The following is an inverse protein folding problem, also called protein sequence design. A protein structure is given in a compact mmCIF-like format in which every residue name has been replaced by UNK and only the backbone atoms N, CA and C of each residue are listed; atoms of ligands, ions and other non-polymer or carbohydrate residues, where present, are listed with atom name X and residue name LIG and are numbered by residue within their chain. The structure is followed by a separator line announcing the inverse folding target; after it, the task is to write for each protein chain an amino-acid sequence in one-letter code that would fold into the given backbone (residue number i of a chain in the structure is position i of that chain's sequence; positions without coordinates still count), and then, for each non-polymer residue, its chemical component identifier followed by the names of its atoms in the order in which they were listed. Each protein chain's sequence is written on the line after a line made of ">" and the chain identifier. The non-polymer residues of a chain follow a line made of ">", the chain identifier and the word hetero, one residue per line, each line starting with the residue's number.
data_IF_641352209149
#
_entry.id   IF_641352209149
#
_cell.length_a   1.000
_cell.length_b   1.000
_cell.length_c   1.000
_cell.angle_alpha   90.00
_cell.angle_beta   90.00
_cell.angle_gamma   90.00
#
_symmetry.space_group_name_H-M   'P 1'
#
loop_
_entity.id
_entity.type
_entity.pdbx_description
1 polymer ?
#
# COMPACT_ATOMS: atom_id res chain seq x y z
N UNK A 1 0.36 -9.60 -6.42
CA UNK A 1 0.65 -8.89 -5.20
C UNK A 1 1.03 -10.16 -4.27
N UNK A 2 0.45 -11.04 -4.19
CA UNK A 2 0.07 -12.40 -3.00
C UNK A 2 1.46 -12.73 -2.94
N UNK A 3 2.35 -13.48 -3.72
CA UNK A 3 3.58 -13.78 -3.52
C UNK A 3 4.65 -13.18 -3.33
N UNK A 4 4.97 -11.38 -3.91
CA UNK A 4 5.86 -10.71 -3.02
C UNK A 4 5.53 -10.86 -1.66
N UNK A 5 4.31 -10.47 -1.44
CA UNK A 5 4.12 -10.37 -0.09
C UNK A 5 4.07 -11.73 0.92
N UNK A 6 3.90 -12.73 0.38
CA UNK A 6 3.77 -13.75 1.17
C UNK A 6 5.36 -14.35 0.93
N UNK A 7 6.09 -13.94 0.48
CA UNK A 7 7.75 -13.77 0.58
C UNK A 7 8.39 -12.78 1.36
N UNK A 8 7.96 -12.06 1.37
CA UNK A 8 8.00 -10.29 2.60
C UNK A 8 7.94 -11.01 4.14
N UNK A 9 6.43 -11.50 4.01
CA UNK A 9 6.35 -11.90 5.51
C UNK A 9 6.98 -13.23 5.51
N UNK A 10 6.97 -14.39 4.76
CA UNK A 10 7.70 -15.44 5.41
C UNK A 10 8.97 -15.29 6.07
N UNK A 11 9.76 -14.08 4.82
CA UNK A 11 11.17 -13.81 5.32
C UNK A 11 11.24 -13.15 6.52
N UNK A 12 10.68 -12.07 7.20
CA UNK A 12 10.49 -11.53 8.13
C UNK A 12 10.15 -12.62 9.15
N UNK A 13 9.46 -13.07 9.42
CA UNK A 13 9.16 -14.45 9.95
C UNK A 13 10.07 -15.34 10.51
N UNK A 14 10.76 -15.64 9.46
CA UNK A 14 12.24 -16.32 9.56
C UNK A 14 12.90 -15.87 10.27
N UNK A 15 13.46 -14.43 10.25
CA UNK A 15 14.52 -13.67 10.60
C UNK A 15 13.84 -13.32 12.21
N UNK A 16 12.68 -13.12 12.26
CA UNK A 16 12.29 -13.26 13.97
C UNK A 16 12.43 -14.29 14.73
N UNK A 17 12.31 -15.35 13.82
CA UNK A 17 12.54 -17.02 14.63
C UNK A 17 14.50 -17.23 15.18
N UNK A 18 14.79 -16.23 13.78
CA UNK A 18 16.58 -16.52 14.25
C UNK A 18 16.79 -15.40 15.05
N UNK A 19 16.26 -14.31 15.60
CA UNK A 19 16.84 -13.45 16.64
C UNK A 19 16.08 -13.83 17.87
N UNK A 20 15.08 -14.73 18.12
CA UNK A 20 14.72 -15.27 19.09
C UNK A 20 15.75 -16.54 19.73
N UNK A 21 15.97 -17.56 18.35
CA UNK A 21 17.13 -18.53 18.89
C UNK A 21 18.50 -17.89 18.92
N UNK A 22 19.11 -16.89 18.99
CA UNK A 22 20.13 -16.40 18.81
C UNK A 22 19.83 -15.26 20.49
N UNK A 23 18.95 -15.39 20.91
CA UNK A 23 18.60 -14.36 21.88
C UNK A 23 18.97 -12.92 21.89
N UNK A 24 18.51 -12.35 20.78
CA UNK A 24 18.34 -10.70 20.54
C UNK A 24 17.38 -10.46 21.54
N UNK A 25 17.67 -9.10 22.22
CA UNK A 25 16.65 -8.33 23.06
C UNK A 25 15.86 -8.44 22.88
N UNK A 26 14.52 -8.58 23.65
CA UNK A 26 13.17 -8.71 23.02
C UNK A 26 12.47 -7.00 22.86
N UNK A 27 12.92 -6.11 23.16
CA UNK A 27 12.56 -4.46 23.06
C UNK A 27 13.26 -4.20 22.05
N UNK A 28 14.48 -4.51 21.62
CA UNK A 28 14.90 -4.42 20.05
C UNK A 28 14.44 -5.21 19.16
N UNK A 29 13.78 -6.42 19.38
CA UNK A 29 13.62 -7.29 18.42
C UNK A 29 11.72 -7.27 18.16
N UNK A 30 11.38 -6.33 19.13
CA UNK A 30 10.06 -5.65 19.33
C UNK A 30 9.79 -4.12 18.07
N UNK A 31 10.91 -3.27 18.18
CA UNK A 31 10.78 -2.36 17.85
C UNK A 31 11.21 -2.33 16.38
N UNK A 32 11.80 -3.23 15.93
CA UNK A 32 13.05 -3.79 14.44
C UNK A 32 11.64 -4.48 13.83
N UNK A 33 10.92 -5.38 14.45
CA UNK A 33 9.38 -5.90 14.05
C UNK A 33 8.43 -5.38 13.74
N UNK A 34 8.21 -4.24 14.52
CA UNK A 34 7.27 -3.06 14.45
C UNK A 34 7.65 -2.26 12.59
N UNK A 35 8.35 -1.72 12.93
CA UNK A 35 9.47 -1.33 11.89
C UNK A 35 9.47 -1.75 10.61
N UNK A 36 9.11 -3.08 10.46
CA UNK A 36 9.25 -3.51 8.96
C UNK A 36 8.06 -3.74 8.48
N UNK A 37 7.37 -4.12 9.55
CA UNK A 37 5.58 -4.32 9.80
C UNK A 37 4.91 -3.07 8.92
N UNK A 38 5.44 -1.86 9.16
CA UNK A 38 4.79 -0.42 9.09
C UNK A 38 3.72 -0.86 7.94
N UNK A 39 5.10 -0.85 6.71
CA UNK A 39 4.23 -0.77 5.57
C UNK A 39 3.03 -1.58 5.03
N UNK A 40 2.83 -2.40 5.99
CA UNK A 40 2.07 -3.54 5.49
C UNK A 40 0.39 -3.08 5.63
N UNK A 41 0.19 -2.07 6.22
CA UNK A 41 -1.18 -0.94 6.40
C UNK A 41 -1.95 -0.77 4.68
N UNK A 42 -0.88 -0.59 3.61
CA UNK A 42 -1.30 -0.08 2.64
C UNK A 42 -2.02 -1.23 2.14
N UNK A 43 -1.99 -2.56 2.14
CA UNK A 43 -2.07 -3.56 1.39
C UNK A 43 -3.91 -4.37 1.98
N UNK A 44 -4.00 -4.02 3.16
CA UNK A 44 -5.34 -4.92 3.44
C UNK A 44 -6.23 -3.57 2.78
N UNK A 45 -5.96 -1.98 2.60
CA UNK A 45 -6.77 -1.39 2.06
C UNK A 45 -6.88 -1.13 0.49
N UNK A 46 -5.66 -1.64 -0.04
CA UNK A 46 -5.48 -1.53 -1.13
C UNK A 46 -6.55 -3.27 -1.67
N UNK A 47 -6.48 -3.87 -1.18
CA UNK A 47 -7.09 -5.08 -1.44
C UNK A 47 -8.53 -5.03 -0.81
N UNK A 48 -9.21 -4.25 -0.23
CA UNK A 48 -10.38 -3.63 0.33
C UNK A 48 -10.61 -2.80 -1.09
N UNK A 49 -9.96 -1.67 -1.98
CA UNK A 49 -10.20 -0.93 -2.71
C UNK A 49 -10.27 -1.46 -3.97
N UNK A 50 -9.76 -2.75 -4.33
CA UNK A 50 -9.41 -3.69 -5.00
C UNK A 50 -11.20 -4.72 -5.38
N UNK A 51 -11.44 -5.17 -4.11
CA UNK A 51 -13.13 -5.97 -4.10
C UNK A 51 -13.92 -4.81 -4.52
N UNK A 52 -13.81 -4.11 -3.79
CA UNK A 52 -14.71 -2.90 -4.04
C UNK A 52 -15.03 -2.16 -5.40
N UNK A 53 -13.70 -2.47 -6.07
CA UNK A 53 -13.91 -1.45 -7.90
C UNK A 53 -15.17 -1.90 -8.63
N UNK A 54 -15.37 -2.97 -8.77
CA UNK A 54 -16.41 -3.49 -9.80
C UNK A 54 -18.19 -2.26 -8.72
N UNK A 55 -17.91 -2.16 -7.80
CA UNK A 55 -18.97 -1.52 -7.22
C UNK A 55 -18.95 -0.35 -7.17
N UNK A 56 -16.80 0.92 -6.83
CA UNK A 56 -17.53 2.14 -7.06
C UNK A 56 -17.13 2.31 -8.74
N UNK A 57 -17.05 1.40 -9.10
CA UNK A 57 -16.66 1.91 -10.86
C UNK A 57 -18.13 1.92 -11.34
N UNK A 58 -19.09 1.08 -10.61
CA UNK A 58 -20.51 1.28 -11.28
C UNK A 58 -21.26 2.53 -11.06
N UNK A 59 -21.11 2.68 -9.37
CA UNK A 59 -21.38 3.95 -8.93
C UNK A 59 -20.78 5.22 -9.65
N UNK A 60 -19.47 5.36 -10.08
CA UNK A 60 -18.33 6.55 -10.63
C UNK A 60 -19.34 6.52 -11.83
N UNK A 61 -19.21 5.73 -12.92
CA UNK A 61 -20.15 5.53 -14.06
C UNK A 61 -21.67 5.79 -14.17
N UNK A 62 -22.16 5.79 -13.12
CA UNK A 62 -23.49 6.74 -12.93
C UNK A 62 -23.69 8.27 -12.48
N UNK A 63 -22.61 8.54 -12.10
CA UNK A 63 -22.82 9.38 -11.07
C UNK A 63 -21.64 10.42 -11.50
N UNK A 64 -20.66 10.09 -11.70
CA UNK A 64 -19.18 10.74 -12.37
C UNK A 64 -18.75 11.09 -11.30
N UNK A 65 -17.91 12.37 -10.98
CA UNK A 65 -16.98 12.97 -10.25
C UNK A 65 -18.27 13.32 -9.19
N UNK A 66 -19.70 13.33 -9.39
CA UNK A 66 -20.11 14.05 -7.76
C UNK A 66 -19.71 12.61 -6.79
N UNK A 67 -19.75 11.14 -7.17
CA UNK A 67 -18.80 10.33 -6.34
C UNK A 67 -18.30 10.83 -5.70
N UNK A 68 -16.66 11.56 -6.14
CA UNK A 68 -15.70 12.19 -5.19
C UNK A 68 -16.35 13.27 -4.55
N UNK A 69 -17.18 14.45 -4.77
CA UNK A 69 -17.84 15.23 -3.45
C UNK A 69 -18.32 14.07 -3.04
N UNK A 70 -19.16 13.67 -2.90
CA UNK A 70 -19.60 12.28 -2.09
C UNK A 70 -18.99 12.04 -0.54
N UNK A 71 -17.81 11.35 -1.09
CA UNK A 71 -16.61 10.25 -0.37
C UNK A 71 -15.73 11.41 0.11
N UNK A 72 -15.72 13.09 -0.28
CA UNK A 72 -15.10 14.38 0.54
C UNK A 72 -15.61 15.54 1.51
N UNK A 73 -17.58 14.75 1.49
CA UNK A 73 -18.42 15.28 2.01
C UNK A 73 -18.47 13.86 3.01
N UNK A 74 -18.73 13.02 3.18
CA UNK A 74 -18.79 11.64 3.94
C UNK A 74 -17.48 11.70 4.75
N UNK A 75 -15.91 12.03 4.31
CA UNK A 75 -14.96 12.50 4.84
C UNK A 75 -14.56 13.62 5.93
N UNK A 76 -15.54 14.77 5.69
CA UNK A 76 -15.85 15.76 6.67
C UNK A 76 -16.70 15.78 7.88
N UNK A 77 -17.66 14.93 7.42
CA UNK A 77 -18.18 14.51 9.02
C UNK A 77 -17.17 13.51 9.62
N UNK A 78 -17.00 12.68 9.22
CA UNK A 78 -16.30 11.70 9.99
C UNK A 78 -15.03 12.44 10.84
N UNK A 79 -14.23 13.52 10.17
CA UNK A 79 -13.27 14.23 10.73
C UNK A 79 -14.06 15.29 11.88
N UNK A 80 -15.13 15.56 11.35
CA UNK A 80 -15.70 16.48 12.33
C UNK A 80 -16.29 15.48 13.89
N UNK A 81 -16.52 14.18 13.32
CA UNK A 81 -17.30 13.31 14.47
C UNK A 81 -16.07 13.30 15.29
N UNK A 82 -14.93 12.75 15.00
CA UNK A 82 -14.03 12.34 15.58
C UNK A 82 -13.00 13.63 16.42
N UNK A 83 -13.10 14.61 15.31
CA UNK A 83 -12.22 15.83 16.58
C UNK A 83 -13.43 16.67 17.10
N UNK A 84 -14.56 16.81 16.94
CA UNK A 84 -15.57 17.60 17.83
C UNK A 84 -16.04 16.79 19.00
N UNK A 85 -17.15 15.79 18.55
CA UNK A 85 -17.49 15.19 19.71
C UNK A 85 -16.89 14.08 20.39
N UNK A 86 -15.12 13.78 19.53
CA UNK A 86 -14.77 12.94 20.86
C UNK A 86 -14.72 11.25 20.32
N UNK A 87 -15.50 10.85 18.89
CA UNK A 87 -15.84 9.47 18.68
C UNK A 87 -14.82 8.96 17.81
N UNK A 88 -13.69 8.66 18.52
CA UNK A 88 -12.65 7.88 17.30
C UNK A 88 -12.71 7.12 16.65
N UNK A 89 -13.99 5.52 17.05
CA UNK A 89 -14.47 5.18 16.52
C UNK A 89 -15.08 5.22 14.71
N UNK A 90 -15.59 6.13 14.73
CA UNK A 90 -16.34 6.45 13.30
C UNK A 90 -14.61 6.96 12.37
N UNK A 91 -13.74 7.27 12.57
CA UNK A 91 -12.69 7.20 11.98
C UNK A 91 -12.46 6.22 10.87
N UNK A 92 -12.17 5.55 11.76
CA UNK A 92 -12.20 4.00 10.38
C UNK A 92 -12.54 3.84 9.14
N UNK A 93 -14.22 4.56 9.05
CA UNK A 93 -14.61 4.97 7.90
C UNK A 93 -14.00 5.85 6.77
N UNK A 94 -12.93 6.83 7.28
CA UNK A 94 -12.11 7.46 6.69
C UNK A 94 -10.91 7.04 5.80
N UNK A 95 -10.72 5.80 6.59
CA UNK A 95 -9.97 5.01 5.47
C UNK A 95 -10.46 4.37 4.21
N UNK A 96 -11.85 4.43 4.33
CA UNK A 96 -12.79 4.21 2.75
C UNK A 96 -13.02 5.51 2.19
N UNK A 97 -13.01 6.77 3.08
CA UNK A 97 -13.57 7.75 1.91
C UNK A 97 -12.40 8.88 1.58
N UNK A 98 -11.49 8.72 2.65
CA UNK A 98 -10.10 9.54 2.11
C UNK A 98 -9.04 8.90 1.10
N UNK A 99 -8.95 7.38 1.40
CA UNK A 99 -8.03 6.79 0.75
C UNK A 99 -8.83 6.24 -1.00
N UNK A 100 -10.65 5.82 -0.94
CA UNK A 100 -11.39 5.67 -2.03
C UNK A 100 -11.60 6.78 -2.53
N UNK A 101 -11.55 8.21 -2.00
CA UNK A 101 -11.47 9.42 -3.23
C UNK A 101 -10.48 9.10 -4.07
N UNK A 102 -9.42 9.30 -3.86
CA UNK A 102 -8.00 8.86 -4.39
C UNK A 102 -7.99 8.06 -5.43
N UNK A 103 -8.75 7.16 -4.88
CA UNK A 103 -8.83 5.78 -5.93
C UNK A 103 -9.62 6.42 -7.18
N UNK A 104 -10.70 7.15 -6.37
CA UNK A 104 -11.75 7.46 -7.62
C UNK A 104 -11.48 8.75 -8.47
N UNK A 105 -10.37 9.36 -8.24
CA UNK A 105 -9.54 10.00 -8.63
C UNK A 105 -8.53 9.60 -9.99
N UNK A 106 -8.30 8.21 -9.63
CA UNK A 106 -7.98 7.53 -10.76
C UNK A 106 -8.84 6.62 -11.93
N UNK A 107 -9.73 6.87 -11.71
CA UNK A 107 -10.78 6.43 -12.66
C UNK A 107 -11.55 7.86 -13.07
N UNK A 108 -11.21 8.86 -12.66
CA UNK A 108 -11.66 10.48 -13.38
C UNK A 108 -10.19 10.30 -14.23
N UNK A 109 -8.89 10.35 -14.05
CA UNK A 109 -7.69 10.15 -14.53
C UNK A 109 -7.62 9.40 -15.86
N UNK A 110 -8.10 8.14 -15.61
CA UNK A 110 -8.29 6.91 -16.90
C UNK A 110 -9.15 7.39 -17.77
N UNK A 111 -10.84 8.17 -17.57
CA UNK A 111 -11.85 8.19 -18.19
C UNK A 111 -11.32 9.52 -19.02
N UNK A 112 -10.15 10.15 -18.80
CA UNK A 112 -10.13 11.81 -19.51
C UNK A 112 -11.18 13.04 -18.56
N UNK A 113 -11.33 12.49 -17.45
CA UNK A 113 -12.01 13.09 -16.96
C UNK A 113 -11.36 14.35 -16.15
N UNK A 114 -10.19 14.42 -15.93
CA UNK A 114 -9.18 15.81 -15.36
C UNK A 114 -8.57 15.84 -16.55
N UNK A 115 -8.72 16.42 -17.54
CA UNK A 115 -8.15 16.72 -18.78
C UNK A 115 -9.16 18.59 -18.64
N UNK A 116 -7.77 19.25 -19.29
CA UNK A 116 -8.21 20.81 -19.14
C UNK A 116 -8.06 21.46 -18.06
N UNK A 117 -9.03 22.25 -17.73
CA UNK A 117 -8.09 23.35 -15.83
C UNK A 117 -8.71 22.72 -14.90
N UNK A 118 -8.94 21.56 -14.83
CA UNK A 118 -9.53 20.50 -13.72
C UNK A 118 -8.03 20.10 -12.97
N UNK A 119 -6.90 20.00 -13.34
CA UNK A 119 -5.95 19.73 -12.50
C UNK A 119 -5.25 20.94 -12.04
N UNK A 120 -5.61 21.88 -12.55
CA UNK A 120 -5.15 23.14 -11.82
C UNK A 120 -6.17 23.40 -10.79
N UNK A 121 -7.73 23.09 -10.86
CA UNK A 121 -8.62 23.12 -10.39
C UNK A 121 -7.99 22.60 -9.08
N UNK A 122 -7.58 20.99 -8.93
CA UNK A 122 -7.20 20.43 -7.75
C UNK A 122 -5.92 20.94 -7.20
N UNK A 123 -5.14 21.31 -7.86
CA UNK A 123 -4.15 22.25 -7.23
C UNK A 123 -4.58 23.01 -6.73
N UNK A 124 -5.17 24.46 -7.00
CA UNK A 124 -5.81 25.31 -6.06
C UNK A 124 -6.46 24.82 -5.37
N UNK A 125 -7.94 24.15 -5.05
CA UNK A 125 -8.48 24.11 -4.06
C UNK A 125 -8.02 23.03 -3.21
N UNK A 126 -6.94 22.12 -3.57
CA UNK A 126 -6.26 21.67 -2.59
C UNK A 126 -5.35 22.05 -2.02
N UNK A 127 -4.72 23.24 -2.09
CA UNK A 127 -3.69 23.85 -1.96
C UNK A 127 -4.27 24.61 -0.70
N UNK A 128 -5.78 25.99 -0.97
CA UNK A 128 -6.09 26.39 -0.10
C UNK A 128 -6.84 25.18 1.02
N UNK A 129 -7.64 24.34 0.51
CA UNK A 129 -8.13 23.41 1.80
C UNK A 129 -6.98 23.03 2.09
N UNK A 130 -5.90 22.54 2.14
CA UNK A 130 -4.93 21.82 2.91
C UNK A 130 -4.34 23.15 3.56
N UNK A 131 -3.83 24.46 3.35
CA UNK A 131 -3.14 25.64 4.14
C UNK A 131 -4.28 25.91 5.09
N UNK A 132 -5.84 25.92 4.78
CA UNK A 132 -6.72 26.11 6.06
C UNK A 132 -6.72 25.30 6.94
N UNK A 133 -6.77 23.85 6.95
CA UNK A 133 -6.99 22.63 7.45
C UNK A 133 -5.92 22.68 8.92
N UNK A 134 -4.45 22.99 8.19
CA UNK A 134 -3.24 22.78 8.96
C UNK A 134 -3.07 24.55 9.59
N UNK A 135 -3.48 25.65 9.61
CA UNK A 135 -3.25 26.36 9.83
C UNK A 135 -4.23 27.08 10.64
N UNK A 136 -5.62 27.09 10.26
CA UNK A 136 -7.07 27.82 10.97
C UNK A 136 -7.70 26.11 11.83
N UNK A 137 -7.71 25.17 10.87
CA UNK A 137 -8.24 24.19 11.02
C UNK A 137 -7.41 23.22 12.27
N UNK A 138 -7.84 21.80 12.76
CA UNK A 138 -7.16 21.45 13.98
C UNK A 138 -5.83 20.42 13.95
N UNK A 139 -5.61 20.57 12.16
CA UNK A 139 -4.69 19.67 11.48
C UNK A 139 -3.43 19.70 11.91
N UNK A 140 -1.97 18.89 12.37
CA UNK A 140 -0.85 19.44 11.95
C UNK A 140 -0.50 19.32 10.95
N UNK A 141 0.58 20.35 10.64
CA UNK A 141 1.55 20.06 9.36
C UNK A 141 2.05 18.61 9.43
N UNK A 142 2.40 17.61 10.08
CA UNK A 142 2.98 16.61 9.45
C UNK A 142 1.70 15.74 9.18
N UNK A 143 1.89 15.00 8.14
CA UNK A 143 0.99 14.39 7.43
C UNK A 143 1.18 12.72 7.97
N UNK A 144 1.91 12.49 8.48
CA UNK A 144 2.00 10.84 9.56
C UNK A 144 2.17 11.39 10.57
N UNK A 145 1.80 10.71 11.59
CA UNK A 145 1.97 10.06 13.00
C UNK A 145 3.24 10.90 13.69
N UNK A 146 3.42 11.85 14.26
CA UNK A 146 4.66 12.17 14.89
C UNK A 146 4.73 11.39 16.21
N UNK A 147 5.43 11.26 17.27
CA UNK A 147 5.47 11.00 18.66
C UNK A 147 4.85 12.55 19.53
N UNK A 148 3.87 12.50 19.93
CA UNK A 148 3.73 13.54 21.03
C UNK A 148 2.48 14.54 20.47
N UNK A 149 2.61 14.03 18.90
CA UNK A 149 1.27 14.99 18.25
C UNK A 149 -0.40 14.27 18.95
N UNK A 150 -1.19 14.81 19.35
CA UNK A 150 -2.54 14.31 19.62
C UNK A 150 -3.76 14.12 18.11
N UNK A 151 -3.11 14.91 17.39
CA UNK A 151 -3.86 14.24 16.12
C UNK A 151 -2.76 13.73 14.98
N UNK A 152 -3.50 12.12 14.25
CA UNK A 152 -2.75 12.23 12.83
C UNK A 152 -3.47 12.43 12.04
N UNK A 153 -2.20 12.90 11.00
CA UNK A 153 -3.04 12.88 9.45
C UNK A 153 -3.25 11.32 8.60
N UNK A 154 -2.76 10.41 9.20
CA UNK A 154 -2.59 9.27 7.91
C UNK A 154 -3.21 8.00 9.14
N UNK A 155 -3.45 8.34 10.22
CA UNK A 155 -4.35 7.11 11.22
C UNK A 155 -5.24 7.44 12.54
N UNK A 156 -6.51 8.27 11.88
CA UNK A 156 -7.33 8.19 10.57
C UNK A 156 -7.25 9.46 9.45
N UNK A 157 -7.16 8.61 7.78
CA UNK A 157 -6.92 9.86 7.27
C UNK A 157 -7.77 10.82 6.75
N UNK A 158 -7.10 11.77 7.19
CA UNK A 158 -7.78 12.75 7.48
C UNK A 158 -8.43 13.81 5.87
N UNK A 159 -9.13 14.74 5.81
CA UNK A 159 -9.30 15.81 5.18
C UNK A 159 -8.06 16.46 4.61
N UNK A 160 -7.18 16.91 5.39
CA UNK A 160 -5.65 17.32 5.49
C UNK A 160 -5.07 16.89 4.27
N UNK A 161 -4.63 15.27 4.82
CA UNK A 161 -4.17 14.65 3.70
C UNK A 161 -4.64 14.45 2.50
N UNK A 162 -6.35 14.42 2.57
CA UNK A 162 -6.98 14.19 1.10
C UNK A 162 -6.35 15.47 0.27
N UNK A 163 -6.51 16.97 0.76
CA UNK A 163 -6.57 18.06 0.22
C UNK A 163 -4.72 18.26 -0.24
N UNK A 164 -3.87 17.13 0.06
CA UNK A 164 -2.59 17.61 0.27
C UNK A 164 -2.05 16.32 -1.24
N UNK A 165 -2.91 15.46 -0.93
CA UNK A 165 -3.32 14.25 -2.72
C UNK A 165 -3.77 15.22 -3.48
N UNK A 166 -5.16 16.15 -3.61
CA UNK A 166 -5.46 16.72 -4.99
C UNK A 166 -4.60 17.22 -5.51
N UNK A 167 -3.62 18.53 -4.59
CA UNK A 167 -1.68 19.09 -4.83
C UNK A 167 -1.12 18.28 -6.13
N UNK A 168 -0.76 16.80 -4.96
CA UNK A 168 0.29 16.13 -5.87
C UNK A 168 -0.27 15.37 -6.84
N UNK A 169 -1.40 15.11 -6.94
CA UNK A 169 -2.45 14.65 -8.22
C UNK A 169 -2.36 15.33 -9.32
N UNK A 170 -2.94 16.46 -8.63
CA UNK A 170 -3.03 17.76 -10.35
C UNK A 170 -1.95 18.35 -10.09
N UNK A 171 -0.47 18.27 -10.02
CA UNK A 171 0.94 18.51 -10.46
C UNK A 171 0.70 17.23 -11.05
N UNK A 172 0.82 16.29 -10.92
CA UNK A 172 0.97 14.74 -11.79
C UNK A 172 0.26 14.44 -12.79
N UNK A 173 -1.13 14.92 -13.11
CA UNK A 173 -1.89 15.28 -14.19
C UNK A 173 -1.47 16.57 -15.56
N UNK A 174 -1.05 17.40 -14.68
CA UNK A 174 -0.17 18.87 -15.27
C UNK A 174 0.99 18.43 -15.85
N UNK A 175 1.99 17.08 -15.09
CA UNK A 175 3.13 16.53 -16.13
C UNK A 175 2.92 15.54 -17.08
N UNK A 176 1.74 15.03 -16.81
CA UNK A 176 1.86 13.89 -18.13
C UNK A 176 1.89 14.24 -19.23
N UNK A 177 1.30 15.03 -20.02
CA UNK A 177 1.94 15.30 -21.43
C UNK A 177 3.25 15.46 -21.98
N UNK A 178 3.83 15.93 -20.59
CA UNK A 178 5.06 15.67 -21.13
C UNK A 178 6.16 14.35 -20.20
N UNK A 179 5.64 14.37 -19.21
CA UNK A 179 6.32 12.74 -19.27
C UNK A 179 5.60 11.82 -20.19
N UNK A 180 4.76 11.48 -21.21
CA UNK A 180 4.04 10.80 -22.15
C UNK A 180 5.28 11.48 -23.84
N UNK A 181 5.69 12.34 -23.62
CA UNK A 181 6.35 12.67 -24.88
C UNK A 181 7.68 12.58 -24.35
N UNK A 182 8.19 12.12 -23.57
CA UNK A 182 9.27 12.09 -22.84
C UNK A 182 9.37 10.31 -23.00
N UNK A 183 8.60 9.51 -22.80
CA UNK A 183 8.74 8.11 -22.73
C UNK A 183 8.41 7.91 -24.06
N UNK A 184 7.75 8.76 -25.03
CA UNK A 184 7.79 8.01 -26.54
C UNK A 184 9.17 7.49 -27.23
N UNK A 185 10.16 7.49 -26.16
CA UNK A 185 11.37 7.18 -26.52
C UNK A 185 11.69 5.32 -26.24
N UNK A 186 11.50 4.21 -27.09
CA UNK A 186 11.61 2.93 -26.36
C UNK A 186 12.81 2.12 -25.42
N UNK A 187 13.84 2.80 -25.09
CA UNK A 187 14.50 2.71 -24.25
C UNK A 187 14.20 3.14 -23.05
N UNK A 188 13.48 4.77 -23.26
CA UNK A 188 13.33 5.32 -21.62
C UNK A 188 12.01 4.71 -21.11
N UNK A 189 10.78 4.26 -22.42
CA UNK A 189 9.82 3.29 -22.21
C UNK A 189 10.50 2.31 -20.94
N UNK A 190 11.15 1.38 -21.87
CA UNK A 190 11.58 0.02 -21.47
C UNK A 190 12.50 0.06 -19.84
N UNK A 191 12.93 1.02 -19.24
CA UNK A 191 13.54 1.24 -18.00
C UNK A 191 12.53 1.44 -16.94
N UNK A 192 11.44 3.12 -17.12
CA UNK A 192 10.68 3.12 -16.31
C UNK A 192 9.57 1.89 -16.27
N UNK A 193 9.17 1.00 -17.33
CA UNK A 193 8.42 -0.28 -17.21
C UNK A 193 8.91 -1.62 -16.81
N UNK A 194 10.38 -1.46 -16.81
CA UNK A 194 11.47 -2.55 -15.81
C UNK A 194 10.80 -2.37 -14.24
N UNK A 195 11.38 -0.58 -14.29
CA UNK A 195 11.26 -0.24 -12.53
C UNK A 195 9.38 -0.47 -12.40
N UNK A 196 8.56 -0.34 -12.66
CA UNK A 196 7.58 -0.60 -12.34
C UNK A 196 6.74 -2.30 -11.93
N UNK A 197 7.61 -2.88 -12.79
CA UNK A 197 7.35 -4.54 -12.40
C UNK A 197 8.21 -4.60 -11.13
N UNK A 198 8.82 -4.03 -10.37
CA UNK A 198 9.87 -3.81 -9.09
C UNK A 198 9.13 -3.21 -8.30
N UNK A 199 8.33 -2.32 -8.39
CA UNK A 199 7.76 -1.29 -7.49
C UNK A 199 6.89 -1.73 -6.33
N UNK A 200 6.28 -3.15 -6.77
CA UNK A 200 5.72 -3.82 -5.53
C UNK A 200 6.97 -4.30 -4.10
N UNK A 201 8.04 -5.12 -4.54
CA UNK A 201 9.12 -5.71 -4.21
C UNK A 201 9.85 -4.20 -3.34
N UNK A 202 9.70 -3.29 -4.47
CA UNK A 202 10.17 -2.15 -3.77
C UNK A 202 9.49 -1.25 -2.38
N UNK A 203 7.84 -1.24 -2.73
CA UNK A 203 7.29 -1.18 -1.76
C UNK A 203 7.48 -2.20 -0.26
N UNK A 204 7.60 -3.32 -0.30
CA UNK A 204 7.67 -4.45 0.18
C UNK A 204 9.07 -4.06 1.48
N UNK A 205 10.06 -3.88 0.59
CA UNK A 205 11.20 -4.63 1.07
C UNK A 205 12.23 -3.08 1.39
N UNK A 206 11.69 -1.97 0.96
CA UNK A 206 12.54 -0.52 1.51
C UNK A 206 13.02 -0.34 2.92
N UNK A 207 11.94 -0.83 4.23
CA UNK A 207 12.30 -0.82 5.18
C UNK A 207 13.53 -1.49 5.71
N UNK A 208 13.63 -2.48 4.99
CA UNK A 208 14.49 -3.73 5.82
C UNK A 208 16.15 -2.91 5.55
N UNK A 209 16.35 -2.45 4.27
CA UNK A 209 17.75 -1.72 3.82
C UNK A 209 18.05 -0.65 5.47
N UNK A 210 16.79 0.09 5.33
CA UNK A 210 16.90 1.57 5.98
C UNK A 210 16.68 0.73 7.52
N UNK A 211 16.59 -0.12 7.84
CA UNK A 211 16.30 -0.38 9.42
C UNK A 211 18.25 -0.89 9.25
N UNK A 212 18.64 -2.24 8.58
CA UNK A 212 20.03 -2.69 8.80
C UNK A 212 20.55 -1.14 8.68
N UNK A 213 20.76 -0.65 8.24
CA UNK A 213 22.24 0.64 7.59
C UNK A 213 21.57 1.77 9.15
N UNK A 214 20.46 1.75 9.69
CA UNK A 214 20.21 2.57 10.87
C UNK A 214 21.04 1.77 12.00
N UNK A 215 21.22 0.49 12.16
CA UNK A 215 21.54 -0.61 13.29
C UNK A 215 23.00 -0.46 12.77
N UNK A 216 23.40 -0.35 12.28
CA UNK A 216 24.93 -0.07 12.09
C UNK A 216 25.57 1.58 12.18
N UNK A 217 25.02 2.56 11.24
CA UNK A 217 25.41 3.84 11.09
C UNK A 217 25.34 4.73 12.33
N UNK A 218 24.03 4.66 13.02
CA UNK A 218 23.44 4.90 14.53
C UNK A 218 24.39 4.49 15.66
N UNK A 219 24.30 3.35 15.94
CA UNK A 219 25.32 3.22 17.07
C UNK A 219 27.17 3.64 16.90
N UNK A 220 27.29 3.72 15.29
CA UNK A 220 28.83 4.35 15.43
C UNK A 220 28.76 5.85 14.94
N UNK A 221 28.07 6.71 15.21
CA UNK A 221 27.69 8.08 15.40
C UNK A 221 28.54 8.80 14.07
N UNK A 222 28.31 7.77 13.20
CA UNK A 222 28.09 8.25 11.81
C UNK A 222 27.11 8.91 11.16
N UNK A 223 26.27 9.34 11.57
CA UNK A 223 25.27 10.13 10.75
C UNK A 223 24.95 11.50 12.45
N UNK A 224 25.62 12.36 11.35
CA UNK A 224 25.75 13.78 12.37
C UNK A 224 23.96 14.12 12.13
N UNK A 225 23.61 14.57 13.55
CA UNK A 225 22.59 15.45 13.85
C UNK A 225 22.65 17.08 13.34
N UNK A 226 22.48 16.96 12.09
CA UNK A 226 22.30 17.92 11.32
C UNK A 226 20.70 18.71 11.41
N UNK A 227 20.64 19.72 11.63
CA UNK A 227 19.33 20.81 11.78
C UNK A 227 18.37 21.01 10.81
N UNK A 228 17.43 20.48 10.67
CA UNK A 228 16.14 19.89 9.28
C UNK A 228 16.60 21.23 8.38
N UNK A 229 16.68 21.70 7.11
CA UNK A 229 16.62 22.54 6.60
C UNK A 229 18.30 23.10 5.94
N UNK A 230 19.09 22.56 6.48
CA UNK A 230 20.98 22.83 6.53
C UNK A 230 21.04 22.84 4.51
N UNK A 231 21.71 23.14 4.48
CA UNK A 231 22.33 22.50 3.35
C UNK A 231 23.25 21.22 3.86
N UNK A 232 24.00 20.83 4.99
CA UNK A 232 24.61 20.35 5.61
C UNK A 232 23.86 18.88 5.62
N UNK A 233 22.50 18.96 6.00
CA UNK A 233 21.55 18.09 6.15
C UNK A 233 20.88 17.44 4.95
N UNK A 234 20.45 18.41 3.84
CA UNK A 234 20.42 17.69 2.53
C UNK A 234 21.34 17.18 2.03
N UNK A 235 22.64 17.18 2.10
CA UNK A 235 23.91 16.61 1.86
C UNK A 235 23.80 15.39 2.31
N UNK A 236 23.61 15.20 3.77
CA UNK A 236 23.17 14.15 4.27
C UNK A 236 22.00 13.11 3.90
N UNK A 237 21.20 13.82 3.56
CA UNK A 237 19.94 13.14 3.06
C UNK A 237 20.28 12.26 1.30
N UNK A 238 20.78 13.42 0.85
CA UNK A 238 21.52 12.27 -0.58
C UNK A 238 21.95 11.32 -0.04
N UNK A 239 23.35 11.38 0.92
CA UNK A 239 24.34 10.58 1.18
C UNK A 239 23.28 8.96 2.06
N UNK A 240 22.47 9.33 2.37
CA UNK A 240 21.38 8.29 3.02
C UNK A 240 20.38 7.58 1.36
N UNK A 241 20.01 8.63 0.96
CA UNK A 241 19.13 8.06 -0.34
C UNK A 241 20.23 7.12 -1.56
N UNK A 242 21.61 7.31 -1.37
CA UNK A 242 22.05 6.53 -2.05
C UNK A 242 22.69 5.01 -1.74
N UNK A 243 22.98 5.39 -0.56
CA UNK A 243 23.40 4.19 0.52
C UNK A 243 22.14 3.18 0.64
N UNK A 244 20.79 3.66 0.83
CA UNK A 244 19.80 2.90 0.40
C UNK A 244 19.23 1.93 -0.91
N UNK A 245 19.47 3.45 -1.56
CA UNK A 245 19.42 2.28 -3.08
C UNK A 245 20.52 1.75 -3.43
N UNK A 246 21.81 1.58 -2.92
CA UNK A 246 23.10 0.91 -3.08
C UNK A 246 22.63 -1.06 -2.53
N UNK A 247 21.97 -0.70 -1.08
CA UNK A 247 21.76 -1.78 -0.74
C UNK A 247 20.27 -2.93 -1.21
N UNK A 248 19.17 -1.90 -1.44
CA UNK A 248 18.05 -1.91 -1.98
C UNK A 248 18.12 -2.54 -3.36
N UNK A 249 18.83 -2.25 -4.38
CA UNK A 249 19.23 -2.65 -5.51
C UNK A 249 19.60 -4.15 -5.92
N UNK A 250 20.08 -4.30 -4.86
CA UNK A 250 21.16 -5.93 -5.27
C UNK A 250 19.93 -6.84 -4.22
N UNK A 251 19.27 -6.02 -3.33
CA UNK A 251 17.71 -6.81 -2.88
C UNK A 251 16.75 -7.07 -3.54
N UNK A 252 16.43 -6.07 -4.16
CA UNK A 252 15.36 -5.94 -5.18
C UNK A 252 16.24 -7.39 -6.38
N UNK A 253 17.07 -7.38 -6.76
CA UNK A 253 17.21 -8.15 -7.82
C UNK A 253 17.10 -9.74 -7.50
N UNK A 254 17.90 -9.81 -6.04
CA UNK A 254 17.53 -11.09 -5.48
C UNK A 254 16.37 -11.75 -5.45
N UNK A 255 15.01 -10.98 -4.71
CA UNK A 255 14.30 -11.04 -4.56
C UNK A 255 13.05 -11.89 -6.12
N UNK A 256 13.41 -11.01 -6.76
CA UNK A 256 12.83 -11.12 -8.11
C UNK A 256 13.47 -12.61 -8.90
N UNK A 257 14.06 -12.92 -8.57
CA UNK A 257 14.72 -14.48 -8.87
C UNK A 257 13.85 -15.40 -8.32
N UNK A 258 13.26 -14.94 -7.53
CA UNK A 258 11.50 -15.63 -6.92
C UNK A 258 10.73 -16.30 -7.79
N UNK A 259 10.73 -17.56 -8.51
CA UNK A 259 9.97 -17.89 -9.26
C UNK A 259 8.36 -17.52 -9.57
N UNK A 260 7.89 -16.61 -9.78
CA UNK A 260 6.55 -15.66 -9.87
C UNK A 260 5.39 -17.63 -10.17
N UNK A 261 4.67 -17.86 -9.87
CA UNK A 261 3.70 -18.88 -10.12
C UNK A 261 3.29 -18.07 -11.76
N UNK A 262 2.66 -18.72 -12.60
CA UNK A 262 2.38 -18.25 -13.80
C UNK A 262 1.11 -17.66 -13.40
N UNK A 263 0.94 -15.90 -14.06
CA UNK A 263 -0.71 -15.79 -13.95
C UNK A 263 -1.88 -16.31 -14.44
N UNK A 264 -2.73 -17.23 -13.58
CA UNK A 264 -3.50 -18.15 -14.28
C UNK A 264 -4.63 -16.86 -14.52
N UNK A 265 -5.07 -16.85 -15.95
CA UNK A 265 -5.98 -16.00 -16.68
C UNK A 265 -7.47 -15.98 -15.29
N UNK A 266 -7.82 -14.94 -15.19
CA UNK A 266 -9.18 -15.36 -14.03
C UNK A 266 -9.81 -15.46 -14.81
N UNK A 267 -10.87 -17.21 -14.01
CA UNK A 267 -11.35 -17.92 -15.11
C UNK A 267 -12.95 -17.16 -15.22
N UNK A 268 -13.38 -16.87 -16.50
CA UNK A 268 -14.71 -16.42 -16.42
C UNK A 268 -15.53 -16.73 -16.19
N UNK A 269 -15.78 -18.38 -15.76
CA UNK A 269 -16.43 -18.64 -14.69
C UNK A 269 -16.07 -19.38 -13.34
N UNK A 270 -16.13 -18.53 -12.46
CA UNK A 270 -15.91 -18.92 -10.78
C UNK A 270 -17.41 -19.27 -10.25
N UNK A 271 -17.16 -20.66 -9.93
CA UNK A 271 -18.75 -20.87 -9.31
C UNK A 271 -18.71 -20.24 -7.88
N UNK A 272 -19.84 -20.31 -7.20
CA UNK A 272 -20.04 -19.41 -5.81
C UNK A 272 -19.35 -19.87 -4.97
N UNK A 273 -18.61 -21.06 -4.77
CA UNK A 273 -18.02 -21.62 -3.62
C UNK A 273 -16.36 -21.05 -3.62
N UNK A 274 -16.01 -21.25 -5.43
CA UNK A 274 -14.64 -20.52 -5.42
C UNK A 274 -15.11 -18.92 -5.25
N UNK A 275 -15.72 -18.07 -5.26
CA UNK A 275 -15.77 -16.78 -4.95
C UNK A 275 -16.18 -16.50 -3.32
N UNK A 276 -16.77 -17.05 -2.88
CA UNK A 276 -16.92 -17.78 -1.05
C UNK A 276 -15.31 -18.11 -0.42
N UNK A 277 -14.61 -18.94 -1.10
CA UNK A 277 -13.58 -19.09 -0.79
C UNK A 277 -12.27 -18.29 -0.81
N UNK A 278 -12.54 -17.26 -1.99
CA UNK A 278 -11.55 -15.85 -2.05
C UNK A 278 -11.42 -15.02 -1.72
N UNK A 279 -13.15 -14.44 -0.72
CA UNK A 279 -13.48 -13.83 -0.01
C UNK A 279 -13.25 -14.12 1.53
N UNK A 280 -13.44 -15.06 1.51
CA UNK A 280 -12.67 -15.82 2.92
C UNK A 280 -11.29 -15.86 3.10
N UNK A 281 -10.03 -16.10 2.04
CA UNK A 281 -8.74 -16.09 1.83
C UNK A 281 -8.16 -14.64 2.07
N UNK A 282 -9.06 -13.65 1.02
CA UNK A 282 -9.16 -12.37 1.21
C UNK A 282 -9.13 -11.71 2.50
N UNK A 283 -10.16 -11.93 3.35
CA UNK A 283 -10.60 -11.20 4.27
C UNK A 283 -9.17 -11.91 5.52
N UNK A 284 -9.40 -13.08 5.71
CA UNK A 284 -7.95 -14.08 6.47
C UNK A 284 -6.47 -13.23 5.89
N UNK A 285 -6.17 -12.84 5.05
CA UNK A 285 -5.19 -12.40 4.60
C UNK A 285 -4.77 -10.68 4.82
N UNK A 286 -6.14 -9.89 4.61
CA UNK A 286 -6.14 -8.49 5.00
C UNK A 286 -5.99 -8.21 6.05
N UNK A 287 -7.05 -9.28 7.38
CA UNK A 287 -6.78 -8.97 8.78
C UNK A 287 -5.68 -9.27 9.10
N UNK A 288 -4.86 -10.36 8.88
CA UNK A 288 -3.48 -10.82 9.71
C UNK A 288 -2.15 -9.58 8.56
N UNK A 289 -2.44 -8.65 7.62
CA UNK A 289 -1.76 -7.70 7.13
C UNK A 289 -1.43 -6.55 7.90
N UNK A 290 -3.12 -6.45 8.47
CA UNK A 290 -3.43 -5.32 9.16
C UNK A 290 -3.05 -5.33 10.66
N UNK A 291 -3.39 -7.03 10.76
CA UNK A 291 -2.45 -7.18 12.61
C UNK A 291 -0.96 -6.81 12.44
N UNK A 292 -0.49 -7.32 11.53
CA UNK A 292 1.24 -7.04 11.13
C UNK A 292 1.31 -5.56 11.60
N UNK A 293 0.64 -4.61 10.47
CA UNK A 293 1.07 -3.36 10.47
C UNK A 293 0.62 -2.82 11.40
N UNK A 294 -0.19 -2.98 12.44
CA UNK A 294 -0.11 -2.43 13.87
C UNK A 294 0.83 -3.13 15.10
N UNK A 295 0.59 -4.54 15.15
CA UNK A 295 1.34 -5.19 16.02
C UNK A 295 2.98 -5.49 15.96
N UNK A 296 3.59 -5.46 14.54
CA UNK A 296 4.92 -6.24 14.10
C UNK A 296 5.15 -7.48 13.97
N UNK A 297 5.96 -7.65 13.48
CA UNK A 297 6.46 -9.60 13.42
C UNK A 297 6.88 -9.61 14.57
N UNK A 298 6.93 -9.35 15.74
CA UNK A 298 7.42 -9.21 17.27
C UNK A 298 6.35 -8.58 18.35
N UNK A 299 5.29 -9.06 18.41
CA UNK A 299 4.72 -7.88 19.26
C UNK A 299 5.03 -8.15 20.72
N UNK A 300 5.78 -7.09 21.33
CA UNK A 300 6.51 -7.61 22.69
C UNK A 300 8.11 -8.00 22.90
N UNK A 301 8.15 -8.83 21.61
CA UNK A 301 9.59 -9.34 21.38
C UNK A 301 8.60 -10.55 21.06
N UNK A 302 8.00 -11.50 21.24
CA UNK A 302 7.54 -12.52 21.06
C UNK A 302 7.19 -12.91 19.83
N UNK A 303 7.03 -14.23 19.51
CA UNK A 303 6.04 -15.19 17.55
C UNK A 303 4.87 -14.93 17.77
N UNK A 304 4.58 -14.05 17.02
CA UNK A 304 3.01 -14.07 16.87
C UNK A 304 2.14 -14.62 15.43
N UNK A 305 2.55 -16.13 16.70
CA UNK A 305 1.30 -17.43 15.53
C UNK A 305 0.08 -17.04 15.64
N UNK A 306 -0.53 -16.29 15.53
CA UNK A 306 -1.77 -15.86 16.00
C UNK A 306 -2.56 -14.78 15.14
N UNK A 307 -0.97 -14.31 14.53
CA UNK A 307 -1.22 -13.13 12.75
C UNK A 307 -1.11 -14.25 11.62
N UNK A 308 0.53 -14.68 12.01
CA UNK A 308 0.73 -16.12 10.66
C UNK A 308 -0.07 -16.68 10.61
N UNK A 309 -1.20 -17.62 11.21
CA UNK A 309 -1.97 -18.32 10.86
C UNK A 309 -3.12 -18.00 9.63
N UNK A 310 -3.72 -16.81 10.20
CA UNK A 310 -4.79 -16.62 9.45
C UNK A 310 -4.03 -16.12 8.52
N UNK A 311 -2.89 -15.78 8.24
CA UNK A 311 -2.22 -15.71 6.87
C UNK A 311 -2.25 -16.43 5.73
N UNK A 312 -1.47 -17.39 6.62
CA UNK A 312 -0.89 -18.53 5.80
C UNK A 312 -2.12 -19.71 5.57
N UNK A 313 -3.26 -19.63 5.84
CA UNK A 313 -4.50 -20.11 6.11
C UNK A 313 -5.28 -19.39 4.63
N UNK A 314 -5.19 -18.18 4.94
CA UNK A 314 -5.71 -17.31 3.58
C UNK A 314 -4.79 -17.78 1.95
N UNK A 315 -3.59 -17.87 2.43
CA UNK A 315 -2.63 -17.86 1.41
C UNK A 315 -2.70 -19.51 0.55
N UNK A 316 -3.13 -20.17 1.73
CA UNK A 316 -3.64 -21.77 0.97
C UNK A 316 -4.79 -21.57 0.54
N UNK A 317 -6.09 -20.99 1.30
CA UNK A 317 -7.05 -20.93 0.29
C UNK A 317 -7.27 -20.11 -0.83
N UNK A 318 -6.34 -19.07 -1.35
CA UNK A 318 -6.14 -18.42 -2.63
C UNK A 318 -5.51 -19.74 -3.55
N UNK A 319 -4.08 -20.20 -2.85
CA UNK A 319 -3.92 -21.26 -3.98
C UNK A 319 -4.70 -22.39 -4.57
N UNK A 320 -5.52 -23.07 -3.25
CA UNK A 320 -6.68 -23.88 -3.62
C UNK A 320 -7.66 -23.63 -4.04
N UNK A 321 -7.96 -22.36 -4.30
CA UNK A 321 -9.28 -21.91 -4.89
C UNK A 321 -8.96 -21.23 -6.68
N UNK A 322 -7.32 -21.06 -7.20
CA UNK A 322 -6.54 -20.82 -8.27
C UNK A 322 -6.48 -22.50 -8.79
N UNK A 323 -5.87 -23.58 -7.64
CA UNK A 323 -5.23 -24.84 -8.30
C UNK A 323 -6.70 -25.72 -8.68
N UNK A 324 -8.06 -25.58 -8.46
CA UNK A 324 -8.87 -26.64 -8.77
C UNK A 324 -9.08 -27.05 -10.35
N UNK A 325 -8.24 -27.25 -11.30
CA UNK A 325 -8.26 -27.81 -12.45
C UNK A 325 -9.67 -28.75 -12.77
N UNK A 326 -10.46 -28.35 -14.08
CA UNK A 326 -11.40 -29.57 -14.37
C UNK A 326 -10.47 -30.77 -15.10
N UNK A 327 -10.64 -31.76 -13.98
CA UNK A 327 -9.96 -32.89 -14.25
C UNK A 327 -11.06 -33.76 -14.65
N UNK A 328 -12.08 -33.02 -16.03
CA UNK A 328 -13.22 -33.83 -16.13
C UNK A 328 -13.66 -33.01 -17.27
N UNK A 329 -13.12 -32.96 -18.60
CA UNK A 329 -13.69 -32.79 -20.17
C UNK A 329 -12.95 -33.82 -20.99
N UNK A 330 -12.34 -35.15 -20.56
CA UNK A 330 -11.88 -35.67 -21.86
C UNK A 330 -12.55 -36.75 -21.35
N UNK A 331 -13.83 -37.59 -21.52
CA UNK A 331 -14.54 -38.57 -22.13
C UNK A 331 -15.83 -38.93 -22.66
N UNK A 332 -15.75 -38.36 -23.69
CA UNK A 332 -17.17 -38.43 -24.60
C UNK A 332 -16.51 -38.40 -26.28
N UNK A 333 -15.87 -39.26 -26.40
CA UNK A 333 -15.27 -39.15 -28.11
C UNK A 333 -15.32 -40.71 -28.22
N UNK A 334 -15.98 -41.73 -28.41
CA UNK A 334 -15.54 -42.99 -28.63
C UNK A 334 -16.43 -43.95 -29.11
N UNK A 335 -16.63 -43.91 -30.56
CA UNK A 335 -17.15 -45.49 -30.89
C UNK A 335 -18.67 -45.24 -31.77
N UNK A 336 -18.75 -44.21 -33.18
CA UNK A 336 -20.02 -45.38 -33.63
C UNK A 336 -18.77 -45.94 -35.01
N UNK A 337 -19.23 -46.94 -35.26
CA UNK A 337 -17.96 -47.81 -36.54
C UNK A 337 -19.03 -47.39 -38.01
N UNK A 338 -18.36 -46.83 -38.47
CA UNK A 338 -18.74 -46.73 -40.05
C UNK A 338 -18.52 -48.29 -40.99
N UNK A 339 -19.45 -48.74 -41.01
CA UNK A 339 -20.04 -49.34 -42.33
C UNK A 339 -21.80 -49.78 -41.96
#
# INVERSE_FOLDING_TARGET
>A
MLVPTAVYVGTATVAVVVCLLVSVDRRVLGELGWALALQLWFLPLYLLLVLLTPLLLALYRRVGLWLLVVFVALAAVVDVLVFGPDIPVVGTANYLFVWGGMFLLGFAWHDGALRGIRPLLMIVVGAVAWVLLVTVGPFPISLIGVPGARIENDSPPSLALFSYALVAIGLLVLAEPAANRWLRNPRRWRRVSAGNRTTMGLYLWHMAPAMAAAAVIYPLGLFPDEAPGTGAWWLLRLAWVILLAALLVPLIVLVSLVPRPPARAARHQWGTGAWITLLVALGAVGYALEMYAIHGFAPSGHFPWHILLPFAAGVLLVVVACGRERRGATSVEGAGPVT
#
